data_IF_947389809350
#
_entry.id   IF_947389809350
#
_cell.length_a   1.000
_cell.length_b   1.000
_cell.length_c   1.000
_cell.angle_alpha   90.00
_cell.angle_beta   90.00
_cell.angle_gamma   90.00
#
_symmetry.space_group_name_H-M   'P 1'
#
loop_
_entity.id
_entity.type
_entity.pdbx_description
1 polymer ?
#
# COMPACT_ATOMS: atom_id res chain seq x y z
N UNK A 1 17.50 0.13 -18.96
CA UNK A 1 16.44 0.62 -17.40
C UNK A 1 15.36 1.77 -17.39
N UNK A 2 14.95 2.00 -16.64
CA UNK A 2 13.30 2.88 -17.12
C UNK A 2 13.87 3.79 -17.96
N UNK A 3 14.35 4.03 -19.07
CA UNK A 3 14.98 4.96 -20.20
C UNK A 3 14.09 5.58 -20.57
N UNK A 4 14.00 6.95 -21.30
CA UNK A 4 13.11 7.71 -21.65
C UNK A 4 12.36 7.19 -23.35
N UNK A 5 11.69 7.66 -23.64
CA UNK A 5 10.91 7.57 -24.80
C UNK A 5 11.73 8.91 -25.98
N UNK A 6 12.36 7.76 -27.08
CA UNK A 6 12.85 8.38 -28.21
C UNK A 6 11.92 9.75 -28.64
N UNK A 7 12.35 10.70 -29.15
CA UNK A 7 11.55 12.14 -29.42
C UNK A 7 10.28 11.98 -29.90
N UNK A 8 9.78 12.43 -29.71
CA UNK A 8 8.21 12.14 -30.72
C UNK A 8 7.16 11.00 -30.19
N UNK A 9 7.78 10.20 -29.38
CA UNK A 9 7.02 9.10 -29.09
C UNK A 9 6.65 9.07 -27.27
N UNK A 10 5.72 8.22 -26.91
CA UNK A 10 5.53 8.17 -25.51
C UNK A 10 5.68 7.11 -24.74
N UNK A 11 6.08 6.99 -24.01
CA UNK A 11 6.47 5.73 -22.72
C UNK A 11 5.29 6.08 -21.79
N UNK A 12 4.94 5.14 -22.02
CA UNK A 12 3.48 4.53 -20.79
C UNK A 12 4.13 3.20 -19.80
N UNK A 13 3.91 3.51 -18.39
CA UNK A 13 4.61 2.51 -17.68
C UNK A 13 3.28 1.91 -16.94
N UNK A 14 2.94 0.83 -17.10
CA UNK A 14 1.75 -0.01 -16.24
C UNK A 14 2.67 -0.09 -15.02
N UNK A 15 1.85 -0.05 -14.01
CA UNK A 15 2.24 -0.24 -12.39
C UNK A 15 1.41 -0.67 -11.59
N UNK A 16 1.59 -1.48 -10.42
CA UNK A 16 0.79 -1.46 -9.55
C UNK A 16 1.55 -0.29 -7.86
N UNK A 17 0.71 -0.77 -6.99
CA UNK A 17 0.51 0.35 -5.99
C UNK A 17 2.60 0.34 -5.58
N UNK A 18 2.99 -0.73 -5.76
CA UNK A 18 4.95 -0.82 -5.36
C UNK A 18 5.11 0.58 -6.12
N UNK A 19 4.66 1.22 -7.41
CA UNK A 19 4.82 2.18 -7.59
C UNK A 19 4.75 3.70 -6.99
N UNK A 20 3.93 3.55 -5.81
CA UNK A 20 3.40 4.51 -5.22
C UNK A 20 4.61 5.11 -4.03
N UNK A 21 5.26 4.36 -3.93
CA UNK A 21 6.13 4.39 -2.86
C UNK A 21 7.23 4.37 -3.04
N UNK A 22 7.76 2.68 -3.58
CA UNK A 22 9.60 2.83 -3.91
C UNK A 22 10.02 3.12 -5.02
N UNK A 23 9.59 3.03 -6.19
CA UNK A 23 10.31 3.85 -7.43
C UNK A 23 9.84 4.81 -8.17
N UNK A 24 10.94 5.39 -8.84
CA UNK A 24 11.26 6.99 -8.90
C UNK A 24 11.16 7.11 -10.06
N UNK A 25 10.19 7.14 -11.02
CA UNK A 25 10.13 7.08 -12.36
C UNK A 25 10.07 8.70 -12.96
N UNK A 26 11.55 9.08 -14.08
CA UNK A 26 11.77 10.56 -14.22
C UNK A 26 10.51 11.11 -15.46
N UNK A 27 10.41 12.25 -15.43
CA UNK A 27 9.49 12.69 -17.07
C UNK A 27 8.41 12.10 -16.73
N UNK A 28 7.75 11.90 -15.63
CA UNK A 28 6.34 11.69 -15.24
C UNK A 28 5.52 12.78 -15.49
N UNK A 29 4.47 13.13 -16.48
CA UNK A 29 3.74 13.86 -16.88
C UNK A 29 2.47 13.54 -17.16
N UNK A 30 2.03 12.35 -16.77
CA UNK A 30 0.54 12.29 -16.47
C UNK A 30 0.90 11.20 -15.37
N UNK A 31 -0.64 10.50 -14.62
CA UNK A 31 -0.90 9.60 -13.95
C UNK A 31 -2.16 9.07 -14.07
N UNK A 32 -2.40 8.04 -14.62
CA UNK A 32 -3.72 7.73 -14.90
C UNK A 32 -4.34 6.54 -13.72
N UNK A 33 -5.47 6.91 -13.02
CA UNK A 33 -5.50 6.20 -11.73
C UNK A 33 -6.58 5.30 -11.52
N UNK A 34 -6.87 4.17 -11.78
CA UNK A 34 -8.39 3.13 -11.40
C UNK A 34 -8.79 3.37 -9.63
N UNK A 35 -7.84 4.15 -8.99
CA UNK A 35 -8.58 3.99 -7.71
C UNK A 35 -8.49 2.98 -6.83
N UNK A 36 -8.15 1.50 -7.76
CA UNK A 36 -7.88 0.11 -6.65
C UNK A 36 -6.44 -0.50 -6.63
N UNK A 37 -6.66 -1.05 -6.01
CA UNK A 37 -4.89 -1.54 -5.26
C UNK A 37 -5.52 -3.99 -5.29
N UNK A 38 -4.46 -4.00 -5.22
CA UNK A 38 -4.56 -5.71 -4.79
C UNK A 38 -4.37 -6.04 -3.33
N UNK A 39 -4.47 -6.38 -2.70
CA UNK A 39 -4.12 -6.41 -1.28
C UNK A 39 -4.51 -7.78 -0.77
N UNK A 40 -3.69 -8.17 0.11
CA UNK A 40 -3.52 -10.08 1.14
C UNK A 40 -4.26 -9.50 2.11
N UNK A 41 -5.75 -10.01 2.23
CA UNK A 41 -6.91 -10.14 3.65
C UNK A 41 -6.84 -11.57 3.92
N UNK A 42 -6.81 -11.84 5.68
CA UNK A 42 -6.51 -12.68 5.83
C UNK A 42 -8.27 -12.40 7.06
N UNK A 43 -8.84 -13.79 6.26
CA UNK A 43 -10.02 -14.20 6.74
C UNK A 43 -9.52 -14.83 8.43
N UNK A 44 -10.20 -14.81 9.30
CA UNK A 44 -10.30 -15.01 10.66
C UNK A 44 -11.09 -16.73 10.45
N UNK A 45 -12.36 -16.55 10.02
CA UNK A 45 -13.43 -17.20 10.36
C UNK A 45 -12.89 -18.55 9.43
N UNK A 46 -12.49 -18.04 8.62
CA UNK A 46 -12.08 -19.52 7.27
C UNK A 46 -10.10 -19.80 7.21
N UNK A 47 -9.60 -19.04 8.32
CA UNK A 47 -8.16 -19.14 8.79
C UNK A 47 -7.28 -19.04 7.12
N UNK A 48 -7.75 -18.13 6.10
CA UNK A 48 -6.99 -18.32 5.18
C UNK A 48 -6.82 -17.18 4.65
N UNK A 49 -5.66 -16.89 3.71
CA UNK A 49 -4.92 -15.16 3.53
C UNK A 49 -5.67 -15.93 1.61
N UNK A 50 -6.25 -14.19 1.09
CA UNK A 50 -6.99 -14.37 -0.21
C UNK A 50 -6.54 -13.25 -0.52
N UNK A 51 -6.13 -12.70 -1.83
CA UNK A 51 -5.36 -11.84 -2.66
C UNK A 51 -7.09 -10.99 -3.27
N UNK A 52 -7.63 -9.59 -2.66
CA UNK A 52 -8.59 -8.98 -2.74
C UNK A 52 -8.29 -7.80 -3.93
N UNK A 53 -9.17 -7.15 -4.25
CA UNK A 53 -9.26 -6.08 -5.27
C UNK A 53 -9.78 -5.06 -5.05
N UNK A 54 -9.61 -4.12 -4.17
CA UNK A 54 -10.18 -2.94 -3.37
C UNK A 54 -10.10 -1.71 -3.37
N UNK A 55 -10.59 -0.53 -3.51
CA UNK A 55 -10.55 1.03 -3.51
C UNK A 55 -8.84 0.92 -2.45
N UNK A 56 -8.22 1.76 -2.80
CA UNK A 56 -6.87 2.23 -2.54
C UNK A 56 -7.97 3.48 -1.39
N UNK A 57 -7.12 3.54 -0.24
CA UNK A 57 -7.40 4.66 0.64
C UNK A 57 -7.03 5.73 0.00
N UNK A 58 -7.57 7.39 0.51
CA UNK A 58 -7.33 8.04 0.41
C UNK A 58 -6.01 9.21 -0.24
N UNK A 59 -5.45 8.55 1.15
CA UNK A 59 -3.82 8.56 1.14
C UNK A 59 -2.96 8.20 0.11
N UNK A 60 -3.54 6.54 -0.56
CA UNK A 60 -2.96 5.82 -1.46
C UNK A 60 -2.97 6.73 -2.65
N UNK A 61 -4.25 7.12 -2.96
CA UNK A 61 -4.37 8.26 -4.17
C UNK A 61 -3.45 9.73 -4.03
N UNK A 62 -3.35 10.21 -3.04
CA UNK A 62 -2.95 11.15 -2.99
C UNK A 62 -0.98 11.03 -3.37
N UNK A 63 -0.70 9.74 -2.79
CA UNK A 63 0.65 9.57 -3.12
C UNK A 63 1.04 9.29 -4.55
N UNK A 64 -0.30 8.36 -5.30
CA UNK A 64 0.16 8.31 -6.67
C UNK A 64 -0.29 9.48 -7.50
N UNK A 65 -1.02 10.38 -7.22
CA UNK A 65 -0.83 12.28 -7.30
C UNK A 65 0.36 13.12 -7.57
N UNK A 66 1.02 12.53 -5.95
CA UNK A 66 2.20 12.88 -6.50
C UNK A 66 3.35 12.79 -7.25
N UNK A 67 3.31 11.97 -7.79
CA UNK A 67 4.40 10.98 -8.97
C UNK A 67 4.12 11.99 -10.23
N UNK A 68 3.10 12.81 -10.35
CA UNK A 68 3.67 13.52 -11.34
C UNK A 68 3.45 15.66 -10.63
N UNK A 69 3.76 15.96 -11.39
CA UNK A 69 3.84 17.13 -11.13
C UNK A 69 5.41 17.78 -10.82
N UNK A 70 6.67 16.71 -10.45
CA UNK A 70 7.17 17.24 -9.35
C UNK A 70 8.64 18.47 -10.62
N UNK A 71 8.91 18.20 -11.77
CA UNK A 71 9.55 19.07 -12.50
C UNK A 71 8.92 19.61 -13.66
N UNK A 72 7.39 19.19 -13.95
CA UNK A 72 6.87 20.27 -14.79
C UNK A 72 5.03 20.13 -14.42
N UNK A 73 4.20 20.65 -15.39
CA UNK A 73 2.92 21.17 -14.68
C UNK A 73 2.47 19.57 -15.27
N UNK A 74 2.04 18.47 -14.09
CA UNK A 74 1.63 17.20 -14.08
C UNK A 74 0.27 17.05 -14.08
N UNK A 75 -0.21 16.05 -14.75
CA UNK A 75 -1.59 15.68 -14.47
C UNK A 75 -2.27 14.69 -14.11
N UNK A 76 -3.05 14.57 -13.14
CA UNK A 76 -3.46 13.03 -12.50
C UNK A 76 -5.13 13.20 -12.90
N UNK A 77 -5.50 12.24 -13.21
CA UNK A 77 -6.59 11.72 -14.27
C UNK A 77 -7.06 10.47 -12.89
N UNK A 78 -8.49 10.52 -12.77
CA UNK A 78 -8.79 9.51 -11.92
C UNK A 78 -9.98 8.50 -12.92
N UNK A 79 -9.82 7.74 -12.80
CA UNK A 79 -10.68 6.68 -13.46
C UNK A 79 -12.03 6.30 -12.80
N UNK A 80 -12.34 6.43 -11.78
CA UNK A 80 -13.46 6.46 -11.08
C UNK A 80 -14.47 7.60 -10.91
N UNK A 81 -15.75 7.59 -10.02
CA UNK A 81 -16.58 8.54 -10.16
C UNK A 81 -16.60 9.55 -8.56
N UNK A 82 -17.01 10.50 -8.12
CA UNK A 82 -16.33 11.77 -7.23
C UNK A 82 -17.26 10.82 -6.48
N UNK A 83 -18.25 10.31 -6.34
CA UNK A 83 -19.03 9.73 -4.97
C UNK A 83 -18.24 8.45 -4.54
N UNK A 84 -17.82 7.58 -5.08
CA UNK A 84 -17.05 6.73 -4.69
C UNK A 84 -16.04 7.01 -3.92
N UNK A 85 -15.16 7.88 -4.19
CA UNK A 85 -14.01 9.16 -3.26
C UNK A 85 -14.70 9.38 -2.22
N UNK A 86 -15.75 9.92 -1.80
CA UNK A 86 -16.62 10.38 -0.19
C UNK A 86 -16.74 9.25 0.44
N UNK A 87 -16.48 7.95 0.02
CA UNK A 87 -17.08 6.90 0.73
C UNK A 87 -15.62 6.05 1.01
N UNK A 88 -14.30 6.48 0.47
CA UNK A 88 -13.04 5.95 0.93
C UNK A 88 -12.80 5.91 2.01
N UNK A 89 -12.20 5.50 2.96
CA UNK A 89 -11.39 5.90 4.04
C UNK A 89 -10.14 6.41 3.67
N UNK A 90 -9.89 7.54 4.27
CA UNK A 90 -8.56 8.06 4.62
C UNK A 90 -7.29 7.58 4.57
N UNK A 91 -7.18 6.13 5.17
CA UNK A 91 -6.50 5.33 5.38
C UNK A 91 -6.84 3.85 5.41
N UNK A 92 -5.84 3.18 4.85
CA UNK A 92 -6.12 1.83 5.23
C UNK A 92 -5.70 1.43 6.37
N UNK A 93 -6.22 -0.14 6.87
CA UNK A 93 -5.94 -0.43 7.80
C UNK A 93 -4.89 -1.22 8.25
N UNK A 94 -4.09 -1.27 9.49
CA UNK A 94 -2.64 -1.37 9.12
C UNK A 94 -2.55 -3.04 9.16
N UNK A 95 -1.17 -3.08 8.38
CA UNK A 95 -0.84 -4.35 8.01
C UNK A 95 -0.99 -5.72 8.72
N UNK A 96 -0.69 -5.28 10.39
CA UNK A 96 -0.79 -6.09 11.53
C UNK A 96 -2.02 -6.83 11.80
N UNK A 97 -3.12 -5.89 11.39
CA UNK A 97 -5.17 -5.99 11.72
C UNK A 97 -5.46 -6.88 10.73
N UNK A 98 -4.62 -7.38 9.37
CA UNK A 98 -5.16 -7.56 8.38
C UNK A 98 -4.32 -8.89 7.70
N UNK A 99 -3.26 -9.11 8.65
CA UNK A 99 -2.50 -9.96 8.15
C UNK A 99 -2.55 -11.88 9.15
N UNK A 100 -2.41 -12.97 9.21
CA UNK A 100 -1.98 -13.76 10.01
C UNK A 100 -0.47 -13.84 11.00
N UNK A 101 -0.82 -13.36 12.31
CA UNK A 101 0.26 -13.11 12.95
C UNK A 101 1.38 -14.40 13.44
N UNK A 102 0.93 -15.60 13.06
CA UNK A 102 1.74 -16.81 13.42
C UNK A 102 3.21 -17.14 12.96
N UNK A 103 3.68 -16.24 11.47
CA UNK A 103 4.91 -16.35 11.35
C UNK A 103 5.73 -15.51 11.36
N UNK A 104 5.05 -13.82 12.24
CA UNK A 104 5.52 -12.96 12.65
C UNK A 104 5.76 -13.14 14.59
N UNK A 105 4.78 -13.84 15.26
CA UNK A 105 5.08 -14.58 16.03
C UNK A 105 6.28 -15.39 16.25
N UNK A 106 6.39 -16.48 15.24
CA UNK A 106 7.62 -17.21 15.62
C UNK A 106 9.20 -16.67 15.16
N UNK A 107 9.04 -15.72 14.40
CA UNK A 107 10.04 -14.75 14.29
C UNK A 107 10.72 -13.73 15.25
N UNK A 108 9.70 -13.68 16.15
CA UNK A 108 9.79 -12.72 16.90
C UNK A 108 10.17 -13.93 18.64
N UNK A 109 9.90 -15.10 18.56
CA UNK A 109 9.80 -16.28 19.34
C UNK A 109 11.61 -16.57 19.03
N UNK A 110 11.79 -16.36 18.17
CA UNK A 110 12.94 -17.11 17.69
C UNK A 110 14.12 -16.00 17.93
N UNK A 111 14.36 -15.04 17.60
CA UNK A 111 15.30 -13.59 17.66
C UNK A 111 15.01 -13.52 19.42
N UNK A 112 14.39 -13.18 19.93
CA UNK A 112 14.41 -13.05 21.63
C UNK A 112 14.90 -14.44 22.33
N UNK A 113 14.87 -15.46 21.35
CA UNK A 113 15.90 -16.98 22.17
C UNK A 113 17.79 -16.45 21.77
N UNK A 114 17.67 -15.68 20.85
CA UNK A 114 19.11 -15.67 20.20
C UNK A 114 19.54 -14.26 21.00
N UNK A 115 18.83 -13.51 21.79
CA UNK A 115 19.22 -12.45 22.43
C UNK A 115 19.24 -12.99 23.69
N UNK A 116 18.81 -14.10 24.16
CA UNK A 116 19.28 -14.56 25.53
C UNK A 116 18.21 -14.77 26.41
N UNK A 117 17.19 -13.98 25.83
CA UNK A 117 15.82 -13.81 26.31
C UNK A 117 15.19 -15.39 26.30
N UNK A 118 13.49 -15.59 27.53
CA UNK A 118 13.31 -16.77 26.95
C UNK A 118 11.41 -15.63 26.42
N UNK A 119 10.79 -16.31 25.26
CA UNK A 119 9.96 -15.65 24.87
C UNK A 119 8.95 -15.94 25.34
N UNK A 120 8.11 -15.99 25.93
CA UNK A 120 6.78 -15.60 26.09
C UNK A 120 5.89 -15.24 24.92
N UNK A 121 5.60 -15.11 23.68
CA UNK A 121 5.13 -14.83 22.79
C UNK A 121 3.27 -15.18 23.03
N UNK A 122 2.49 -14.07 23.93
CA UNK A 122 1.27 -14.62 24.08
C UNK A 122 0.61 -13.62 22.84
N UNK A 123 -0.07 -15.12 22.16
CA UNK A 123 -0.79 -15.04 21.01
C UNK A 123 -1.99 -14.51 21.59
N UNK A 124 -2.45 -13.06 21.17
CA UNK A 124 -4.28 -12.50 21.71
C UNK A 124 -4.29 -11.55 22.29
N UNK A 125 -2.63 -10.39 22.68
CA UNK A 125 -2.83 -9.45 22.83
C UNK A 125 -3.42 -8.24 21.36
N UNK A 126 -4.24 -7.49 21.45
CA UNK A 126 -4.53 -6.41 20.92
C UNK A 126 -3.07 -5.55 20.85
N UNK A 127 -2.83 -5.26 19.49
CA UNK A 127 -2.26 -4.54 19.09
C UNK A 127 -2.46 -3.28 19.11
N UNK A 128 -2.95 -2.42 20.35
CA UNK A 128 -3.16 -1.40 20.56
C UNK A 128 -2.61 -0.40 19.51
N UNK A 129 -3.24 -0.13 17.98
CA UNK A 129 -2.84 1.32 17.44
C UNK A 129 -2.81 2.06 18.26
N UNK A 130 -2.45 2.80 18.38
CA UNK A 130 -2.10 4.45 19.75
C UNK A 130 -3.07 5.45 18.38
N UNK A 131 -4.39 5.43 19.38
CA UNK A 131 -5.29 6.35 17.98
C UNK A 131 -4.23 7.83 18.07
N UNK A 132 -3.53 8.11 17.20
CA UNK A 132 -2.89 8.83 16.44
C UNK A 132 -3.74 10.11 16.32
N UNK A 133 -4.12 11.15 16.88
CA UNK A 133 -4.50 12.05 16.63
C UNK A 133 -3.48 12.87 15.53
N UNK A 134 -3.68 13.19 14.56
CA UNK A 134 -3.52 14.62 13.59
C UNK A 134 -3.65 14.35 12.29
#
# INVERSE_FOLDING_TARGET
ALDPAPEGEWRICLATNIAESSLTVPGVSAVLDFGMHRVNIYDDEMRMSMLSTEWCCQASMRQRRGRTGRTNAGMYVRLFPGDILEEIPDFDDSAVERSPLQRTAMEAAHLAELLGGSATVRAGLPVETPKGHC
#
